data_IF_747252214678
#
_entry.id   IF_747252214678
#
_cell.length_a   1.000
_cell.length_b   1.000
_cell.length_c   1.000
_cell.angle_alpha   90.00
_cell.angle_beta   90.00
_cell.angle_gamma   90.00
#
_symmetry.space_group_name_H-M   'P 1'
#
loop_
_entity.id
_entity.type
_entity.pdbx_description
1 polymer ?
#
# COMPACT_ATOMS: atom_id res chain seq x y z
N UNK A 1 7.01 7.40 -13.65
CA UNK A 1 7.98 8.57 -13.93
C UNK A 1 7.70 9.06 -13.12
N UNK A 2 6.70 10.11 -12.23
CA UNK A 2 6.14 10.86 -11.06
C UNK A 2 6.55 10.39 -10.04
N UNK A 3 6.35 8.86 -9.60
CA UNK A 3 6.50 8.60 -8.43
C UNK A 3 8.02 7.79 -8.35
N UNK A 4 8.72 7.60 -8.66
CA UNK A 4 10.19 7.22 -8.75
C UNK A 4 10.98 8.43 -8.90
N UNK A 5 10.82 9.71 -9.67
CA UNK A 5 11.87 10.77 -8.93
C UNK A 5 10.97 11.57 -7.61
N UNK A 6 9.84 10.99 -7.29
CA UNK A 6 9.29 11.65 -5.97
C UNK A 6 10.36 10.74 -5.00
N UNK A 7 10.93 9.33 -5.08
CA UNK A 7 11.25 8.54 -3.98
C UNK A 7 13.10 9.16 -3.83
N UNK A 8 13.44 9.44 -5.59
CA UNK A 8 14.98 9.70 -5.50
C UNK A 8 15.39 10.95 -4.48
N UNK A 9 14.33 12.09 -4.94
CA UNK A 9 14.33 13.18 -3.86
C UNK A 9 14.00 12.96 -2.53
N UNK A 10 13.33 12.12 -2.27
CA UNK A 10 13.36 11.81 -0.36
C UNK A 10 14.43 11.27 -0.24
N UNK A 11 15.11 10.13 -0.70
CA UNK A 11 16.31 9.56 -0.61
C UNK A 11 17.75 10.89 -0.53
N UNK A 12 17.54 11.45 -1.97
CA UNK A 12 18.76 13.06 -1.69
C UNK A 12 18.68 13.77 -0.33
N UNK A 13 17.42 13.43 0.11
CA UNK A 13 17.22 14.14 1.91
C UNK A 13 17.18 13.50 2.90
N UNK A 14 17.80 12.32 2.80
CA UNK A 14 17.96 10.95 3.87
C UNK A 14 16.82 10.49 4.58
N UNK A 15 15.99 10.89 3.85
CA UNK A 15 14.43 10.72 4.08
C UNK A 15 14.40 9.17 3.87
N UNK A 16 14.10 8.14 5.11
CA UNK A 16 14.26 6.58 4.28
C UNK A 16 12.95 6.03 4.75
N UNK A 17 12.00 6.56 5.28
CA UNK A 17 10.72 5.91 5.21
C UNK A 17 9.54 6.90 5.11
N UNK A 18 8.39 6.59 3.93
CA UNK A 18 7.71 7.27 3.48
C UNK A 18 6.16 6.61 3.91
N UNK A 19 5.03 7.28 4.65
CA UNK A 19 3.86 7.06 4.57
C UNK A 19 2.98 7.43 3.68
N UNK A 20 2.23 6.70 3.02
CA UNK A 20 1.49 7.17 1.61
C UNK A 20 -0.05 6.80 2.11
N UNK A 21 -0.95 8.53 1.87
CA UNK A 21 -2.27 8.46 2.38
C UNK A 21 -3.00 9.19 1.25
N UNK A 22 -3.99 8.42 0.63
CA UNK A 22 -4.64 8.75 -0.29
C UNK A 22 -5.60 8.82 -0.55
N UNK A 23 -6.21 8.83 -2.11
CA UNK A 23 -7.63 7.71 -2.65
C UNK A 23 -7.01 7.00 -3.67
N UNK A 24 -7.96 6.63 -4.14
CA UNK A 24 -7.91 5.27 -4.91
C UNK A 24 -6.17 5.48 -6.11
N UNK A 25 -6.48 6.72 -7.16
CA UNK A 25 -5.62 7.70 -8.02
C UNK A 25 -3.96 7.16 -7.15
N UNK A 26 -4.26 7.87 -5.83
CA UNK A 26 -2.50 8.31 -5.22
C UNK A 26 -2.20 6.78 -5.11
N UNK A 27 -2.65 5.77 -4.14
CA UNK A 27 -2.35 4.73 -3.35
C UNK A 27 -2.14 3.69 -4.92
N UNK A 28 -2.78 4.29 -5.86
CA UNK A 28 -2.84 2.56 -6.53
C UNK A 28 -1.69 3.23 -7.99
N UNK A 29 -1.45 4.33 -7.75
CA UNK A 29 0.22 4.74 -8.51
C UNK A 29 1.58 3.98 -7.95
N UNK A 30 1.34 4.32 -6.65
CA UNK A 30 2.32 3.37 -5.94
C UNK A 30 2.47 1.79 -6.06
N UNK A 31 1.29 1.56 -5.89
CA UNK A 31 0.85 -0.22 -6.21
C UNK A 31 1.64 -0.73 -7.24
N UNK A 32 0.91 0.18 -8.54
CA UNK A 32 1.14 -0.05 -9.76
C UNK A 32 2.72 0.24 -10.83
N UNK A 33 3.34 1.28 -9.71
CA UNK A 33 4.66 1.13 -10.29
C UNK A 33 5.67 0.40 -9.51
N UNK A 34 4.88 -0.61 -8.59
CA UNK A 34 5.35 -1.74 -7.44
C UNK A 34 6.96 -0.79 -6.19
N UNK A 35 6.68 0.47 -6.16
CA UNK A 35 7.45 1.31 -5.48
C UNK A 35 6.65 1.34 -4.01
N UNK A 36 6.40 0.55 -3.78
CA UNK A 36 5.91 0.02 -2.31
C UNK A 36 6.25 -1.49 -1.43
N UNK A 37 6.66 -1.17 -0.28
CA UNK A 37 7.13 -2.21 0.61
C UNK A 37 5.96 -3.24 1.35
N UNK A 38 5.19 -2.41 1.66
CA UNK A 38 3.93 -3.02 2.77
C UNK A 38 3.05 -2.07 2.58
N UNK A 39 1.36 -2.63 2.92
CA UNK A 39 0.22 -1.78 2.68
C UNK A 39 -0.77 -2.25 3.36
N UNK A 40 -1.18 -1.60 4.68
CA UNK A 40 -1.80 -2.27 5.85
C UNK A 40 -3.10 -1.47 5.24
N UNK A 41 -4.57 -2.31 5.30
CA UNK A 41 -5.56 -1.90 5.32
C UNK A 41 -6.37 -2.23 5.79
N UNK A 42 -6.90 -1.56 6.90
CA UNK A 42 -8.68 -1.50 7.69
C UNK A 42 -9.92 -1.90 6.84
N UNK A 43 -10.20 -2.84 6.82
CA UNK A 43 -11.58 -3.71 7.00
C UNK A 43 -12.05 -3.62 7.22
N UNK A 44 -13.43 -2.37 7.33
CA UNK A 44 -14.78 -2.51 7.96
C UNK A 44 -15.77 -3.70 7.13
N UNK A 45 -16.59 -3.80 8.98
CA UNK A 45 -17.53 -4.96 8.76
C UNK A 45 -18.65 -4.28 7.85
N UNK A 46 -18.87 -3.13 7.17
CA UNK A 46 -19.93 -2.35 6.40
C UNK A 46 -19.76 -2.86 4.79
N UNK A 47 -20.40 -2.97 4.28
CA UNK A 47 -20.66 -2.71 2.52
C UNK A 47 -21.17 -1.25 2.27
N UNK A 48 -20.28 -0.65 1.53
CA UNK A 48 -20.84 0.58 0.79
C UNK A 48 -21.41 0.54 -0.59
N UNK A 49 -22.62 0.75 -0.66
CA UNK A 49 -23.19 0.44 -2.27
C UNK A 49 -22.88 1.54 -2.66
N UNK A 50 -22.49 1.96 -4.39
CA UNK A 50 -21.90 3.47 -5.01
C UNK A 50 -20.68 4.13 -4.81
N UNK A 51 -19.83 3.59 -3.37
CA UNK A 51 -18.54 4.13 -2.76
C UNK A 51 -17.40 3.81 -4.28
N UNK A 52 -17.01 4.55 -3.50
CA UNK A 52 -15.34 4.47 -4.68
C UNK A 52 -14.99 3.63 -4.41
N UNK A 53 -14.49 2.58 -5.08
CA UNK A 53 -13.39 1.40 -5.26
C UNK A 53 -11.92 1.75 -4.57
N UNK A 54 -11.79 0.73 -3.77
CA UNK A 54 -10.44 0.62 -2.88
C UNK A 54 -9.40 0.45 -4.22
N UNK A 55 -8.08 0.37 -3.89
CA UNK A 55 -6.82 0.29 -4.80
C UNK A 55 -6.85 -1.38 -4.73
N UNK A 56 -6.80 -1.92 -5.43
CA UNK A 56 -6.39 -3.46 -6.07
C UNK A 56 -4.76 -4.09 -5.87
N UNK A 57 -4.81 -4.26 -4.86
CA UNK A 57 -3.62 -5.01 -4.17
C UNK A 57 -3.07 -6.66 -5.04
N UNK A 58 -1.92 -6.69 -5.71
CA UNK A 58 -1.73 -7.77 -6.03
C UNK A 58 -1.72 -9.03 -5.95
N UNK A 59 -1.70 -9.20 -4.33
CA UNK A 59 -1.64 -10.27 -3.77
C UNK A 59 -2.44 -10.88 -2.56
N UNK A 60 -3.08 -11.50 -1.99
CA UNK A 60 -3.66 -11.53 -0.73
C UNK A 60 -2.80 -11.38 0.40
N UNK A 61 -3.47 -10.57 1.72
CA UNK A 61 -2.37 -10.41 3.05
C UNK A 61 -2.11 -11.76 3.42
N UNK A 62 -1.16 -11.10 3.68
CA UNK A 62 0.32 -11.93 3.97
C UNK A 62 -0.18 -12.51 5.72
N UNK A 63 -0.91 -11.29 6.25
CA UNK A 63 -1.17 -11.25 7.73
C UNK A 63 -2.61 -10.57 7.75
N UNK A 64 -3.78 -11.22 8.47
CA UNK A 64 -4.75 -10.43 9.16
C UNK A 64 -5.22 -10.38 10.56
N UNK A 65 -5.08 -9.50 11.21
CA UNK A 65 -5.52 -9.45 12.97
C UNK A 65 -7.04 -8.50 13.10
N UNK A 66 -7.64 -9.47 14.15
CA UNK A 66 -8.99 -8.30 14.08
C UNK A 66 -8.74 -7.03 14.98
N UNK A 67 -9.59 -6.42 14.91
CA UNK A 67 -9.69 -4.92 15.30
C UNK A 67 -11.20 -4.49 15.83
N UNK A 68 -11.23 -5.10 16.94
CA UNK A 68 -12.74 -4.87 17.37
C UNK A 68 -13.93 -5.38 16.55
N UNK A 69 -14.91 -4.64 15.74
CA UNK A 69 -15.39 -5.06 14.27
C UNK A 69 -14.65 -5.04 12.76
N UNK A 70 -13.76 -4.43 12.79
CA UNK A 70 -13.27 -4.32 11.93
C UNK A 70 -11.83 -5.65 11.95
N UNK A 71 -11.24 -5.32 10.73
CA UNK A 71 -10.13 -6.21 10.34
C UNK A 71 -8.57 -5.29 9.79
N UNK A 72 -7.82 -5.50 10.30
CA UNK A 72 -5.97 -5.26 9.86
C UNK A 72 -5.86 -6.41 9.22
N UNK A 73 -5.46 -5.87 7.67
CA UNK A 73 -4.33 -6.84 6.61
C UNK A 73 -3.64 -6.28 6.57
N UNK A 74 -2.73 -7.05 6.61
CA UNK A 74 -1.01 -6.83 6.34
C UNK A 74 -0.48 -7.46 4.69
N UNK A 75 -0.33 -6.91 3.64
CA UNK A 75 0.29 -6.78 2.47
C UNK A 75 1.47 -6.38 2.50
N UNK A 76 2.64 -7.48 1.73
CA UNK A 76 4.16 -7.28 1.38
C UNK A 76 3.86 -7.00 -0.59
N UNK A 77 4.60 -6.40 -0.79
CA UNK A 77 5.10 -6.42 -2.27
C UNK A 77 5.65 -7.45 -2.56
N UNK A 78 4.99 -8.69 -3.59
CA UNK A 78 6.11 -9.81 -3.86
C UNK A 78 7.52 -9.54 -4.72
N UNK A 79 7.48 -8.24 -5.46
CA UNK A 79 9.01 -7.91 -5.95
C UNK A 79 10.00 -7.59 -5.39
N UNK A 80 9.82 -7.10 -4.41
CA UNK A 80 10.34 -7.02 -2.92
C UNK A 80 11.23 -7.97 -1.94
N UNK A 81 10.35 -9.28 -2.07
CA UNK A 81 10.76 -10.58 -1.05
C UNK A 81 11.85 -10.95 -2.33
N UNK A 82 12.35 -11.34 -3.02
CA UNK A 82 13.09 -11.01 -4.38
C UNK A 82 14.40 -10.96 -4.32
N UNK A 83 14.42 -9.83 -3.84
CA UNK A 83 15.75 -8.88 -3.77
C UNK A 83 16.39 -9.08 -2.25
N UNK A 84 16.23 -10.01 -1.29
CA UNK A 84 16.18 -10.09 -0.32
C UNK A 84 17.77 -11.82 -0.53
N UNK A 85 17.85 -11.70 -1.60
CA UNK A 85 19.03 -13.16 -1.87
C UNK A 85 20.89 -12.30 -2.92
#
# INVERSE_FOLDING_TARGET
QMVGKLLENLAGQKISILMVEGGIKTLQCFIRAGLWDEARVFLADKYVSGGRMAPILPEPPVKTYPLGKDELLFFRNPLQSLNLH
#
